data_IF_701557877034
#
_entry.id   IF_701557877034
#
_cell.length_a   1.000
_cell.length_b   1.000
_cell.length_c   1.000
_cell.angle_alpha   90.00
_cell.angle_beta   90.00
_cell.angle_gamma   90.00
#
_symmetry.space_group_name_H-M   'P 1'
#
loop_
_entity.id
_entity.type
_entity.pdbx_description
1 polymer ?
#
# COMPACT_ATOMS: atom_id res chain seq x y z
N UNK A 1 -54.45 38.97 -37.68
CA UNK A 1 -53.29 37.49 -38.13
C UNK A 1 -52.46 37.12 -37.19
N UNK A 2 -52.37 36.17 -36.27
CA UNK A 2 -51.15 36.13 -35.41
C UNK A 2 -50.13 34.69 -35.84
N UNK A 3 -48.99 35.03 -36.30
CA UNK A 3 -47.93 33.87 -36.63
C UNK A 3 -47.78 33.46 -35.52
N UNK A 4 -48.01 32.10 -35.47
CA UNK A 4 -47.32 31.05 -34.33
C UNK A 4 -46.04 30.23 -34.73
N UNK A 5 -44.90 30.92 -33.75
CA UNK A 5 -43.15 30.93 -34.11
C UNK A 5 -42.97 29.55 -33.54
N UNK A 6 -43.01 28.68 -33.78
CA UNK A 6 -42.44 27.44 -33.52
C UNK A 6 -40.72 27.14 -33.74
N UNK A 7 -39.97 27.09 -32.53
CA UNK A 7 -38.69 27.05 -32.32
C UNK A 7 -38.54 25.09 -32.92
N UNK A 8 -37.07 25.11 -33.42
CA UNK A 8 -37.14 23.93 -34.12
C UNK A 8 -36.11 23.32 -32.69
N UNK A 9 -36.26 22.02 -32.04
CA UNK A 9 -35.54 21.58 -31.23
C UNK A 9 -34.44 20.20 -32.19
N UNK A 10 -33.25 21.25 -31.69
CA UNK A 10 -31.93 20.22 -32.46
C UNK A 10 -31.62 19.22 -31.47
N UNK A 11 -31.52 18.42 -32.44
CA UNK A 11 -31.22 16.89 -31.66
C UNK A 11 -29.77 16.68 -31.25
N UNK A 12 -29.62 16.47 -30.29
CA UNK A 12 -28.15 16.37 -30.03
C UNK A 12 -27.58 14.83 -30.30
N UNK A 13 -26.99 14.94 -30.93
CA UNK A 13 -26.42 13.13 -31.22
C UNK A 13 -25.12 13.22 -30.18
N UNK A 14 -25.54 12.27 -28.78
CA UNK A 14 -24.23 12.07 -28.18
C UNK A 14 -23.49 10.86 -28.79
N UNK A 15 -22.02 11.41 -29.13
CA UNK A 15 -21.49 10.35 -29.28
C UNK A 15 -20.67 9.75 -28.53
N UNK A 16 -20.44 8.76 -28.18
CA UNK A 16 -20.18 7.78 -27.39
C UNK A 16 -18.56 7.61 -27.34
N UNK A 17 -17.56 8.94 -26.48
CA UNK A 17 -16.17 8.95 -26.17
C UNK A 17 -15.71 7.71 -26.31
N UNK A 18 -14.55 7.17 -27.10
CA UNK A 18 -13.75 6.28 -26.71
C UNK A 18 -13.15 6.28 -25.42
N UNK A 19 -12.79 4.98 -24.01
CA UNK A 19 -12.82 4.96 -23.07
C UNK A 19 -11.26 4.80 -23.62
N UNK A 20 -10.66 5.81 -22.83
CA UNK A 20 -9.16 5.24 -23.09
C UNK A 20 -8.71 4.87 -21.99
N UNK A 21 -8.25 3.26 -21.68
CA UNK A 21 -7.47 2.55 -21.24
C UNK A 21 -6.34 2.96 -20.90
N UNK A 22 -6.33 4.25 -19.76
CA UNK A 22 -5.22 4.26 -19.37
C UNK A 22 -4.01 3.24 -18.67
N UNK A 23 -3.24 2.57 -19.55
CA UNK A 23 -2.13 2.15 -19.22
C UNK A 23 -1.26 2.94 -18.15
N UNK A 24 -1.73 2.93 -16.75
CA UNK A 24 -0.85 3.60 -15.95
C UNK A 24 0.55 2.43 -16.16
N UNK A 25 1.38 2.87 -16.95
CA UNK A 25 2.49 2.08 -16.62
C UNK A 25 3.92 2.62 -15.28
N UNK A 26 3.52 2.12 -14.35
CA UNK A 26 3.80 1.96 -13.14
C UNK A 26 4.95 3.14 -13.18
N UNK A 27 5.27 4.22 -12.56
CA UNK A 27 6.55 5.09 -12.17
C UNK A 27 7.12 4.62 -11.12
N UNK A 28 7.53 3.13 -11.80
CA UNK A 28 9.39 2.56 -10.91
C UNK A 28 9.79 3.55 -10.08
N UNK A 29 9.13 4.47 -9.30
CA UNK A 29 9.77 5.37 -8.58
C UNK A 29 9.54 4.89 -6.66
N UNK A 30 10.49 3.70 -7.16
CA UNK A 30 10.09 2.83 -5.12
C UNK A 30 10.87 1.90 -5.70
N UNK A 31 12.68 1.63 -5.31
CA UNK A 31 13.38 0.95 -4.63
C UNK A 31 12.51 -0.42 -3.89
N UNK A 32 12.43 -1.45 -3.70
CA UNK A 32 11.99 -2.40 -2.98
C UNK A 32 13.18 -2.87 -2.01
N UNK A 33 12.41 -2.96 -0.76
CA UNK A 33 13.99 -2.63 0.47
C UNK A 33 15.11 -3.88 0.48
N UNK A 34 14.40 -5.08 -0.65
CA UNK A 34 15.78 -5.69 -0.75
C UNK A 34 16.04 -5.80 -2.30
N UNK A 35 15.35 -4.89 -3.08
CA UNK A 35 17.01 -4.62 -4.28
C UNK A 35 16.09 -5.69 -5.57
N UNK A 36 15.07 -6.02 -5.18
CA UNK A 36 14.22 -6.54 -6.34
C UNK A 36 15.10 -8.14 -6.60
N UNK A 37 15.76 -9.15 -5.88
CA UNK A 37 16.40 -9.99 -5.81
C UNK A 37 15.04 -11.26 -5.93
N UNK A 38 15.26 -11.93 -6.94
CA UNK A 38 14.43 -13.29 -7.41
C UNK A 38 14.12 -14.06 -6.64
N UNK A 39 15.01 -14.20 -5.68
CA UNK A 39 15.05 -15.48 -5.07
C UNK A 39 13.98 -15.17 -3.69
N UNK A 40 14.28 -13.65 -3.14
CA UNK A 40 13.54 -13.15 -1.80
C UNK A 40 11.93 -13.25 -2.29
N UNK A 41 11.93 -12.42 -3.13
CA UNK A 41 10.77 -12.47 -4.01
C UNK A 41 9.23 -13.82 -3.71
N UNK A 42 10.65 -14.73 -4.13
CA UNK A 42 9.84 -16.65 -4.46
C UNK A 42 9.70 -17.26 -3.37
N UNK A 43 10.24 -16.66 -2.50
CA UNK A 43 10.32 -17.20 -1.21
C UNK A 43 9.10 -16.25 -0.12
N UNK A 44 9.05 -14.91 0.09
CA UNK A 44 8.01 -14.42 0.23
C UNK A 44 6.95 -14.42 -0.31
N UNK A 45 6.41 -14.69 -1.94
CA UNK A 45 5.13 -14.79 -2.53
C UNK A 45 4.94 -16.33 -2.20
N UNK A 46 5.83 -17.39 -2.17
CA UNK A 46 5.07 -19.22 -1.44
C UNK A 46 5.01 -18.72 0.10
N UNK A 47 5.28 -17.71 1.18
CA UNK A 47 4.85 -17.47 2.37
C UNK A 47 3.28 -16.89 2.79
N UNK A 48 3.32 -15.47 1.58
CA UNK A 48 2.34 -15.15 1.49
C UNK A 48 1.08 -16.30 1.15
N UNK A 49 1.07 -16.86 0.01
CA UNK A 49 0.31 -17.83 -0.86
C UNK A 49 -0.16 -18.96 0.58
N UNK A 50 0.84 -19.39 1.29
CA UNK A 50 0.21 -19.83 2.76
C UNK A 50 -0.30 -19.12 3.72
N UNK A 51 -0.74 -18.13 3.99
CA UNK A 51 -0.25 -16.98 5.00
C UNK A 51 0.32 -17.00 5.81
N UNK A 52 1.44 -17.51 5.53
CA UNK A 52 2.59 -17.43 6.68
C UNK A 52 3.86 -16.28 6.79
N UNK A 53 2.65 -14.97 6.23
CA UNK A 53 3.53 -13.50 6.04
C UNK A 53 3.70 -13.10 7.60
N UNK A 54 3.28 -13.58 8.84
CA UNK A 54 3.20 -12.83 10.06
C UNK A 54 4.58 -12.88 10.64
N UNK A 55 5.87 -13.72 10.13
CA UNK A 55 7.01 -12.67 10.54
C UNK A 55 7.79 -12.13 10.07
N UNK A 56 7.00 -11.88 8.27
CA UNK A 56 7.77 -10.58 7.70
C UNK A 56 6.94 -9.55 8.05
N UNK A 57 5.63 -9.21 8.93
CA UNK A 57 5.02 -8.17 9.51
C UNK A 57 5.48 -7.57 10.57
N UNK A 58 6.66 -6.46 10.42
CA UNK A 58 6.74 -6.07 11.88
C UNK A 58 5.53 -5.46 12.55
N UNK A 59 4.40 -5.35 12.01
CA UNK A 59 3.55 -4.29 12.51
C UNK A 59 1.71 -4.59 12.47
N UNK A 60 1.28 -6.28 13.17
CA UNK A 60 0.14 -6.86 12.63
C UNK A 60 -0.90 -5.79 13.37
N UNK A 61 -0.89 -4.86 14.23
CA UNK A 61 -2.21 -4.56 14.58
C UNK A 61 -2.39 -3.05 13.43
N UNK A 62 -1.37 -2.19 12.93
CA UNK A 62 -1.90 -1.06 12.12
C UNK A 62 -1.84 -1.71 10.59
N UNK A 63 -1.15 -2.74 10.28
CA UNK A 63 -1.15 -3.47 8.94
C UNK A 63 -1.14 -4.72 8.58
N UNK A 64 -2.54 -5.37 8.57
CA UNK A 64 -2.50 -6.56 9.07
C UNK A 64 -2.16 -7.00 7.32
N UNK A 65 -1.10 -8.18 7.58
CA UNK A 65 -1.06 -8.75 5.84
C UNK A 65 0.10 -7.83 5.14
N UNK A 66 0.75 -7.09 5.44
CA UNK A 66 1.85 -6.30 5.17
C UNK A 66 2.67 -6.93 5.14
N UNK A 67 3.69 -7.06 4.14
CA UNK A 67 4.85 -7.57 4.07
C UNK A 67 6.21 -7.02 3.92
N UNK A 68 7.03 -6.35 4.91
CA UNK A 68 8.05 -5.42 4.49
C UNK A 68 9.54 -5.73 3.64
N UNK A 69 9.42 -7.02 3.23
CA UNK A 69 10.24 -7.30 1.89
C UNK A 69 9.66 -7.53 1.18
N UNK A 70 8.42 -7.44 0.72
CA UNK A 70 8.18 -6.94 -0.75
C UNK A 70 7.45 -5.77 -0.71
N UNK A 71 7.75 -5.02 0.31
CA UNK A 71 6.91 -3.34 0.05
C UNK A 71 7.82 -2.50 -0.40
N UNK A 72 7.75 -1.05 -1.11
CA UNK A 72 8.63 -0.33 -1.31
C UNK A 72 9.48 0.20 -0.84
N UNK A 73 10.28 1.34 -0.53
CA UNK A 73 11.07 1.94 0.61
C UNK A 73 10.01 3.00 1.24
N UNK A 74 9.36 3.80 0.20
CA UNK A 74 7.91 4.99 0.32
C UNK A 74 7.02 4.12 1.49
N UNK A 75 6.42 2.61 0.74
CA UNK A 75 5.66 2.31 1.76
C UNK A 75 6.08 1.91 3.12
N UNK A 76 7.58 1.20 3.33
CA UNK A 76 7.93 0.48 4.27
C UNK A 76 7.83 2.31 5.41
N UNK A 77 8.55 3.31 5.11
CA UNK A 77 8.36 4.42 5.97
C UNK A 77 7.28 4.95 5.96
N UNK A 78 5.99 5.03 5.36
CA UNK A 78 4.78 5.05 5.63
C UNK A 78 4.40 4.51 7.31
N UNK A 79 4.45 2.95 6.69
CA UNK A 79 3.89 2.06 7.73
C UNK A 79 4.69 2.27 9.05
N UNK A 80 6.10 2.95 8.87
CA UNK A 80 6.66 2.54 10.18
C UNK A 80 6.47 3.89 10.95
N UNK A 81 6.07 4.78 9.88
CA UNK A 81 5.50 6.32 11.25
C UNK A 81 4.40 6.17 11.50
N UNK A 82 3.20 5.09 10.70
CA UNK A 82 1.87 5.22 11.21
C UNK A 82 1.99 3.92 12.32
N UNK A 83 3.00 3.32 12.80
CA UNK A 83 2.97 2.50 13.87
C UNK A 83 3.46 3.33 14.70
N UNK A 84 4.01 4.17 15.16
CA UNK A 84 4.11 4.85 16.31
C UNK A 84 2.90 5.52 17.36
N UNK A 85 2.79 5.69 18.58
CA UNK A 85 1.72 5.25 19.20
C UNK A 85 1.68 7.11 19.35
N UNK A 86 0.11 7.26 19.32
CA UNK A 86 0.01 9.08 19.28
C UNK A 86 0.63 9.68 20.47
N UNK A 87 1.90 10.21 20.63
CA UNK A 87 2.19 11.09 22.23
C UNK A 87 3.87 10.31 22.29
N UNK A 88 4.68 10.81 21.25
CA UNK A 88 6.02 10.15 21.88
C UNK A 88 6.68 8.83 22.36
N UNK A 89 7.78 8.71 22.60
CA UNK A 89 8.05 7.56 23.03
C UNK A 89 7.23 7.10 24.44
N UNK A 90 6.77 6.30 24.35
CA UNK A 90 6.31 5.60 25.90
C UNK A 90 7.02 4.69 26.38
N UNK A 91 7.05 4.99 27.85
CA UNK A 91 7.88 4.03 28.75
C UNK A 91 7.30 2.71 27.96
N UNK A 92 6.21 2.07 27.86
CA UNK A 92 5.81 0.89 27.18
C UNK A 92 6.50 0.57 25.94
N UNK A 93 6.65 1.18 24.64
CA UNK A 93 7.51 0.76 24.01
C UNK A 93 9.04 0.70 24.19
N UNK A 94 9.46 1.35 25.05
CA UNK A 94 11.11 0.78 26.00
C UNK A 94 10.94 -0.35 27.13
N UNK A 95 10.08 -0.55 27.43
CA UNK A 95 10.20 -1.66 28.11
C UNK A 95 10.13 -2.84 27.00
N UNK A 96 8.81 -2.91 25.70
CA UNK A 96 8.78 -3.82 25.03
C UNK A 96 10.09 -3.89 24.24
N UNK A 97 11.35 -3.20 23.96
CA UNK A 97 12.62 -3.04 22.96
C UNK A 97 13.42 -3.83 24.19
N UNK A 98 13.19 -3.08 25.44
CA UNK A 98 14.34 -4.20 26.67
C UNK A 98 14.13 -5.47 26.55
N UNK A 99 12.70 -5.80 26.41
CA UNK A 99 12.34 -7.55 26.36
C UNK A 99 12.76 -8.23 25.46
N UNK A 100 12.41 -7.46 24.14
CA UNK A 100 13.29 -8.15 22.77
C UNK A 100 14.64 -8.64 22.73
N UNK A 101 15.14 -7.31 22.95
CA UNK A 101 16.81 -7.44 23.33
C UNK A 101 17.51 -8.16 24.72
N UNK A 102 16.70 -8.59 25.29
CA UNK A 102 16.74 -9.70 26.80
C UNK A 102 16.27 -11.41 26.07
N UNK A 103 15.15 -11.34 25.27
CA UNK A 103 14.97 -12.66 24.24
C UNK A 103 16.07 -12.60 24.00
N UNK A 104 16.36 -12.18 22.65
CA UNK A 104 17.63 -12.44 21.31
C UNK A 104 18.66 -12.66 22.39
N UNK A 105 19.51 -11.90 23.40
CA UNK A 105 20.72 -12.10 23.91
C UNK A 105 20.73 -13.09 24.88
N UNK A 106 19.65 -13.94 25.36
CA UNK A 106 19.30 -14.77 25.84
C UNK A 106 19.77 -16.67 25.57
N UNK A 107 19.85 -16.75 24.34
CA UNK A 107 19.91 -17.57 23.46
C UNK A 107 20.92 -17.74 23.00
#
# INVERSE_FOLDING_TARGET
>A
MSFSMRLPARLIAVRPAPVARVYARAMSSGSAVHGQDPKTLETEKKRNLKGEQDSSNPHPEHAPGWNEKLASDSEAAVKADQAAPSGGPTKAMQDQTVKKTHDHHGQ
#
